data_IF_445044136797
#
_entry.id   IF_445044136797
#
_cell.length_a   1.000
_cell.length_b   1.000
_cell.length_c   1.000
_cell.angle_alpha   90.00
_cell.angle_beta   90.00
_cell.angle_gamma   90.00
#
_symmetry.space_group_name_H-M   'P 1'
#
loop_
_entity.id
_entity.type
_entity.pdbx_description
1 polymer ?
#
# COMPACT_ATOMS: atom_id res chain seq x y z
N UNK A 1 15.28 5.84 -13.99
CA UNK A 1 13.43 6.42 -13.70
C UNK A 1 13.89 7.76 -14.14
N UNK A 2 12.63 8.32 -14.95
CA UNK A 2 12.43 9.94 -14.98
C UNK A 2 12.39 10.66 -13.87
N UNK A 3 12.59 11.83 -14.09
CA UNK A 3 12.64 12.90 -13.30
C UNK A 3 11.40 13.18 -12.66
N UNK A 4 9.97 13.16 -13.53
CA UNK A 4 8.46 13.04 -13.20
C UNK A 4 8.38 11.73 -12.18
N UNK A 5 8.76 10.64 -12.50
CA UNK A 5 8.48 9.57 -11.46
C UNK A 5 9.11 9.53 -10.60
N UNK A 6 10.34 9.99 -10.37
CA UNK A 6 11.23 10.66 -8.83
C UNK A 6 10.42 11.48 -7.90
N UNK A 7 9.56 12.79 -8.47
CA UNK A 7 9.03 13.48 -7.82
C UNK A 7 7.32 12.41 -7.33
N UNK A 8 6.75 12.15 -8.21
CA UNK A 8 5.80 11.51 -7.67
C UNK A 8 6.39 10.12 -6.70
N UNK A 9 7.24 9.45 -6.20
CA UNK A 9 7.46 8.17 -5.78
C UNK A 9 7.74 9.44 -4.33
N UNK A 10 8.90 10.41 -4.46
CA UNK A 10 9.17 11.44 -3.46
C UNK A 10 7.58 12.15 -2.76
N UNK A 11 6.77 12.09 -3.51
CA UNK A 11 5.59 12.81 -3.03
C UNK A 11 4.31 12.06 -2.36
N UNK A 12 4.48 10.36 -2.46
CA UNK A 12 4.23 9.28 -1.84
C UNK A 12 4.49 9.36 -0.86
N UNK A 13 6.15 9.01 -1.13
CA UNK A 13 7.21 8.70 0.26
C UNK A 13 6.26 10.32 1.59
N UNK A 14 6.36 11.26 0.97
CA UNK A 14 6.22 11.87 1.96
C UNK A 14 4.39 12.32 2.61
N UNK A 15 4.07 11.60 1.65
CA UNK A 15 2.52 11.45 1.94
C UNK A 15 1.96 10.61 2.64
N UNK A 16 2.55 8.77 2.84
CA UNK A 16 2.59 8.09 3.52
C UNK A 16 3.39 8.37 5.02
N UNK A 17 4.33 8.99 5.18
CA UNK A 17 5.04 9.38 6.13
C UNK A 17 4.04 10.31 6.95
N UNK A 18 3.82 11.32 6.25
CA UNK A 18 2.57 12.23 6.93
C UNK A 18 1.65 11.76 7.75
N UNK A 19 1.08 10.56 6.86
CA UNK A 19 -0.35 9.82 7.44
C UNK A 19 0.42 9.00 8.67
N UNK A 20 1.58 8.75 8.73
CA UNK A 20 1.83 7.55 9.87
C UNK A 20 2.15 8.68 10.87
N UNK A 21 3.24 9.57 10.87
CA UNK A 21 2.98 10.83 11.86
C UNK A 21 1.86 11.18 12.53
N UNK A 22 0.75 11.42 11.47
CA UNK A 22 -0.59 12.18 11.87
C UNK A 22 -1.33 11.06 13.00
N UNK A 23 -1.60 9.73 12.45
CA UNK A 23 -1.61 8.46 13.49
C UNK A 23 -1.00 8.35 14.76
N UNK A 24 0.32 8.61 14.88
CA UNK A 24 0.63 7.97 16.33
C UNK A 24 0.86 8.90 17.01
N UNK A 25 0.81 10.50 16.29
CA UNK A 25 1.02 11.58 17.38
C UNK A 25 0.25 12.64 17.43
N UNK A 26 -1.12 12.41 16.42
CA UNK A 26 -2.36 13.57 16.19
C UNK A 26 -3.62 13.15 16.40
N UNK A 27 -3.83 11.81 16.06
CA UNK A 27 -5.35 11.18 15.65
C UNK A 27 -5.66 10.90 17.35
N UNK A 28 -7.08 11.51 17.12
CA UNK A 28 -7.80 11.22 18.25
C UNK A 28 -8.55 9.76 18.27
N UNK A 29 -8.91 9.29 19.16
CA UNK A 29 -9.63 8.20 19.57
C UNK A 29 -10.58 8.45 18.37
N UNK A 30 -11.53 9.73 18.28
CA UNK A 30 -12.60 9.71 16.88
C UNK A 30 -12.10 9.77 15.62
N UNK A 31 -10.73 10.68 15.34
CA UNK A 31 -10.34 10.28 14.51
C UNK A 31 -9.82 8.76 13.74
N UNK A 32 -9.55 8.00 14.63
CA UNK A 32 -9.18 6.66 14.46
C UNK A 32 -10.40 5.75 13.97
N UNK A 33 -11.73 6.03 14.54
CA UNK A 33 -12.79 5.13 14.77
C UNK A 33 -13.64 5.80 13.19
N UNK A 34 -13.46 7.46 12.74
CA UNK A 34 -13.45 8.00 11.62
C UNK A 34 -13.42 6.93 10.61
N UNK A 35 -11.77 7.25 10.84
CA UNK A 35 -10.82 6.36 9.90
C UNK A 35 -11.24 4.97 9.19
N UNK A 36 -11.28 3.98 10.65
CA UNK A 36 -11.86 2.70 10.21
C UNK A 36 -13.64 2.63 9.90
N UNK A 37 -14.13 3.79 10.37
CA UNK A 37 -15.82 3.55 10.03
C UNK A 37 -15.89 3.93 8.12
N UNK A 38 -14.79 4.74 7.74
CA UNK A 38 -15.21 5.04 6.41
C UNK A 38 -13.89 4.48 5.80
N UNK A 39 -13.26 3.82 6.05
CA UNK A 39 -12.51 3.00 5.54
C UNK A 39 -11.05 3.26 4.65
N UNK A 40 -10.46 4.78 5.69
CA UNK A 40 -9.94 5.72 4.93
C UNK A 40 -8.27 5.39 5.03
N UNK A 41 -7.65 4.60 5.72
CA UNK A 41 -6.70 3.43 5.84
C UNK A 41 -6.29 3.13 4.51
N UNK A 42 -7.41 1.93 3.62
CA UNK A 42 -7.34 1.76 2.24
C UNK A 42 -7.15 2.62 1.58
N UNK A 43 -6.70 4.16 1.26
CA UNK A 43 -6.39 4.78 0.51
C UNK A 43 -4.61 4.62 0.77
N UNK A 44 -4.65 4.86 2.65
CA UNK A 44 -3.05 4.63 2.22
C UNK A 44 -2.48 3.23 1.65
N UNK A 45 -3.17 2.09 2.29
CA UNK A 45 -2.63 0.86 1.44
C UNK A 45 -2.88 1.10 0.20
N UNK A 46 -3.43 1.56 -0.72
CA UNK A 46 -3.82 1.43 -2.13
C UNK A 46 -2.35 2.89 -2.79
N UNK A 47 -2.08 3.75 -1.62
CA UNK A 47 -0.73 4.57 -2.26
C UNK A 47 0.64 3.93 -1.64
N UNK A 48 0.45 3.20 -0.56
CA UNK A 48 1.58 1.92 -0.54
C UNK A 48 2.11 1.06 -1.29
N UNK A 49 0.82 0.32 -1.73
CA UNK A 49 0.86 -0.49 -3.29
C UNK A 49 1.46 0.30 -4.24
N UNK A 50 1.06 1.43 -4.75
CA UNK A 50 1.05 2.45 -5.55
C UNK A 50 2.80 2.33 -5.71
N UNK A 51 3.38 2.96 -4.16
CA UNK A 51 4.54 3.46 -4.11
C UNK A 51 5.77 2.39 -4.35
N UNK A 52 5.13 1.31 -3.83
CA UNK A 52 6.37 0.35 -3.60
C UNK A 52 6.59 -0.63 -5.24
N UNK A 53 5.06 -0.44 -6.17
CA UNK A 53 5.34 -0.75 -7.47
C UNK A 53 6.55 0.00 -8.00
N UNK A 54 6.23 1.68 -7.85
CA UNK A 54 7.38 2.22 -8.47
C UNK A 54 8.60 1.91 -8.32
N UNK A 55 8.93 1.66 -6.94
CA UNK A 55 10.06 1.28 -6.19
C UNK A 55 10.70 -0.30 -7.12
N UNK A 56 9.79 -0.87 -6.92
CA UNK A 56 10.03 -2.91 -7.84
C UNK A 56 10.29 -2.06 -9.41
N UNK A 57 9.71 -1.50 -10.00
CA UNK A 57 10.02 -1.30 -11.55
C UNK A 57 11.65 -0.50 -11.45
N UNK A 58 11.62 0.19 -11.05
CA UNK A 58 13.54 0.73 -10.56
C UNK A 58 14.06 -0.13 -10.48
N UNK A 59 13.61 -1.42 -9.71
CA UNK A 59 15.35 -2.23 -9.34
C UNK A 59 14.74 -3.59 -10.26
N UNK A 60 13.35 -4.09 -10.84
CA UNK A 60 12.95 -5.52 -11.14
C UNK A 60 11.76 -4.76 -12.38
N UNK A 61 12.45 -3.76 -14.01
CA UNK A 61 12.01 -3.33 -14.63
C UNK A 61 11.31 -4.58 -15.40
N UNK A 62 12.01 -5.93 -15.32
CA UNK A 62 11.57 -6.50 -16.07
C UNK A 62 10.52 -8.11 -15.25
N UNK A 63 10.33 -7.98 -14.22
CA UNK A 63 9.36 -8.33 -13.76
C UNK A 63 7.86 -8.71 -14.41
N UNK A 64 8.09 -10.70 -14.46
CA UNK A 64 6.79 -10.46 -15.53
C UNK A 64 5.47 -10.24 -14.30
N UNK A 65 4.50 -10.04 -14.79
CA UNK A 65 3.34 -9.56 -13.74
C UNK A 65 2.65 -10.88 -12.88
N UNK A 66 2.68 -11.86 -13.27
CA UNK A 66 1.84 -13.06 -11.81
C UNK A 66 3.49 -12.70 -11.19
N UNK A 67 4.31 -12.83 -11.12
CA UNK A 67 5.93 -13.04 -10.58
C UNK A 67 5.45 -11.74 -9.88
N UNK A 68 5.09 -10.38 -10.38
CA UNK A 68 5.49 -8.89 -9.65
C UNK A 68 4.01 -8.95 -8.62
N UNK A 69 2.89 -9.74 -8.78
CA UNK A 69 1.73 -9.79 -8.22
C UNK A 69 1.78 -11.02 -6.45
N UNK A 70 2.47 -11.84 -6.93
CA UNK A 70 2.94 -13.03 -6.20
C UNK A 70 3.86 -12.12 -5.42
N UNK A 71 5.04 -11.19 -5.65
CA UNK A 71 5.39 -10.97 -4.51
C UNK A 71 5.25 -9.93 -3.76
N UNK A 72 4.04 -9.00 -4.32
CA UNK A 72 3.46 -7.92 -3.54
C UNK A 72 2.34 -8.06 -2.53
N UNK A 73 1.81 -9.47 -2.92
CA UNK A 73 0.60 -10.05 -2.50
C UNK A 73 1.32 -10.65 -0.98
N UNK A 74 2.38 -11.40 -1.22
CA UNK A 74 3.84 -11.86 -0.36
C UNK A 74 3.92 -10.71 0.98
N UNK A 75 4.70 -9.39 -0.17
CA UNK A 75 4.81 -8.28 1.39
C UNK A 75 3.57 -7.88 1.94
N UNK A 76 2.51 -7.46 1.09
CA UNK A 76 1.31 -7.15 1.98
C UNK A 76 1.22 -8.08 2.98
N UNK A 77 0.93 -9.42 2.69
CA UNK A 77 0.71 -10.22 4.09
C UNK A 77 1.61 -10.35 5.13
N UNK A 78 2.76 -10.21 4.33
CA UNK A 78 4.09 -10.08 5.51
C UNK A 78 3.74 -8.68 6.02
N UNK A 79 3.38 -7.81 5.70
CA UNK A 79 3.35 -6.66 6.73
C UNK A 79 1.66 -6.57 7.88
N UNK A 80 1.04 -7.63 7.20
CA UNK A 80 -0.18 -7.59 8.18
C UNK A 80 0.58 -8.67 9.27
N UNK A 81 1.16 -9.66 9.31
CA UNK A 81 1.71 -10.49 10.40
C UNK A 81 2.37 -10.12 10.88
N UNK A 82 3.28 -8.81 10.62
CA UNK A 82 4.15 -7.97 11.22
C UNK A 82 3.14 -7.00 12.72
N UNK A 83 2.31 -6.83 11.38
CA UNK A 83 1.35 -5.94 12.74
C UNK A 83 0.67 -6.26 13.57
N UNK A 84 0.47 -7.60 13.43
CA UNK A 84 -0.29 -8.63 14.57
C UNK A 84 1.05 -9.17 15.02
N UNK A 85 2.21 -8.84 14.98
CA UNK A 85 3.34 -9.43 16.07
C UNK A 85 3.32 -8.09 16.81
N UNK A 86 3.22 -6.99 16.07
CA UNK A 86 4.22 -6.09 16.90
C UNK A 86 3.41 -4.81 17.52
N UNK A 87 2.15 -4.89 16.77
CA UNK A 87 0.82 -3.57 17.08
C UNK A 87 0.01 -4.40 18.40
N UNK A 88 -0.12 -4.22 19.70
CA UNK A 88 -0.95 -4.29 20.72
C UNK A 88 -2.50 -4.42 20.19
N UNK A 89 -2.78 -2.93 19.61
CA UNK A 89 -3.91 -2.63 19.45
C UNK A 89 -4.43 -3.74 18.40
N UNK A 90 -3.67 -4.28 17.11
CA UNK A 90 -4.19 -5.19 16.17
C UNK A 90 -4.55 -6.42 16.78
N UNK A 91 -3.85 -7.13 17.94
CA UNK A 91 -3.74 -8.30 18.51
C UNK A 91 -4.98 -8.16 19.69
N UNK A 92 -5.50 -6.64 20.17
CA UNK A 92 -6.64 -6.47 20.44
C UNK A 92 -8.13 -6.37 19.97
N UNK A 93 -7.95 -6.04 18.73
CA UNK A 93 -8.86 -6.31 17.55
C UNK A 93 -9.11 -7.66 17.20
N UNK A 94 -7.85 -8.08 16.79
CA UNK A 94 -7.89 -9.53 16.20
C UNK A 94 -9.04 -10.44 17.33
N UNK A 95 -8.66 -10.38 18.73
CA UNK A 95 -9.21 -10.90 19.88
C UNK A 95 -10.25 -10.84 19.89
N UNK A 96 -11.19 -9.41 19.68
CA UNK A 96 -12.01 -9.14 20.24
C UNK A 96 -13.26 -9.51 18.72
N UNK A 97 -12.59 -9.20 17.74
CA UNK A 97 -13.32 -9.33 16.15
C UNK A 97 -12.60 -10.32 15.19
N UNK A 98 -12.06 -11.34 15.53
CA UNK A 98 -11.74 -11.93 14.60
C UNK A 98 -11.37 -12.15 12.97
N UNK A 99 -13.09 -12.17 12.64
CA UNK A 99 -13.58 -11.89 11.68
C UNK A 99 -13.56 -10.68 10.84
N UNK A 100 -13.81 -9.57 11.04
CA UNK A 100 -13.60 -8.07 10.97
C UNK A 100 -12.14 -7.92 10.93
N UNK A 101 -11.18 -8.54 11.70
CA UNK A 101 -10.01 -8.33 11.02
C UNK A 101 -9.21 -8.97 9.83
N UNK A 102 -9.87 -10.36 9.76
CA UNK A 102 -9.83 -10.79 8.68
C UNK A 102 -9.89 -10.27 7.41
N UNK A 103 -11.52 -9.51 7.45
CA UNK A 103 -11.71 -8.83 6.22
C UNK A 103 -11.25 -7.72 5.87
N UNK A 104 -10.45 -6.80 6.82
CA UNK A 104 -9.98 -5.78 7.40
C UNK A 104 -8.64 -5.85 6.74
N UNK A 105 -7.64 -7.36 6.87
CA UNK A 105 -6.83 -7.10 6.60
C UNK A 105 -6.69 -7.43 4.89
N UNK A 106 -7.77 -8.51 4.48
CA UNK A 106 -8.29 -9.15 3.55
C UNK A 106 -8.08 -7.32 2.37
N UNK A 107 -9.06 -6.38 2.84
CA UNK A 107 -9.12 -5.04 2.39
C UNK A 107 -7.77 -4.51 2.22
N UNK A 108 -7.16 -4.48 2.84
CA UNK A 108 -5.54 -4.22 2.80
C UNK A 108 -4.96 -4.45 2.04
N UNK A 109 -4.86 -5.84 1.78
CA UNK A 109 -3.93 -6.75 0.11
C UNK A 109 -4.17 -6.14 -0.57
N UNK A 110 -6.11 -6.28 -0.79
CA UNK A 110 -6.43 -5.91 -1.96
C UNK A 110 -6.24 -4.83 -2.36
N UNK A 111 -6.08 -3.24 -1.58
CA UNK A 111 -5.99 -2.10 -1.72
C UNK A 111 -4.50 -1.94 -1.97
N UNK A 112 -3.72 -2.48 -1.44
CA UNK A 112 -2.31 -2.69 -2.31
C UNK A 112 -2.13 -3.14 -3.48
N UNK A 113 -2.60 -3.86 -3.62
CA UNK A 113 -2.81 -5.11 -4.91
C UNK A 113 -3.17 -3.95 -6.38
N UNK A 114 -4.38 -3.38 -5.76
CA UNK A 114 -4.95 -2.35 -6.42
C UNK A 114 -3.86 -1.53 -7.54
N UNK A 115 -3.52 -0.47 -6.44
CA UNK A 115 -2.64 0.43 -6.38
C UNK A 115 -1.40 0.20 -7.37
N UNK A 116 -0.58 -1.20 -6.64
CA UNK A 116 0.21 -1.62 -7.59
C UNK A 116 -0.21 -2.32 -8.72
N UNK A 117 -1.28 -2.71 -9.33
CA UNK A 117 -1.82 -2.91 -10.77
C UNK A 117 -2.25 -1.56 -11.60
N UNK A 118 -2.69 -0.62 -10.70
CA UNK A 118 -3.19 0.57 -11.19
C UNK A 118 -1.75 1.37 -11.93
N UNK A 119 -0.51 1.32 -10.92
CA UNK A 119 0.67 1.68 -11.12
C UNK A 119 0.76 1.31 -13.05
N UNK A 120 1.13 -0.34 -13.15
CA UNK A 120 1.68 -1.25 -13.75
C UNK A 120 0.40 -0.74 -15.34
N UNK A 121 -0.40 -0.38 -15.14
CA UNK A 121 -1.48 -0.31 -16.14
C UNK A 121 -1.47 0.96 -17.01
N UNK A 122 -0.76 1.68 -16.46
CA UNK A 122 -1.12 3.43 -16.29
C UNK A 122 0.45 3.62 -17.38
N UNK A 123 1.31 3.49 -16.12
CA UNK A 123 2.49 3.61 -16.69
C UNK A 123 3.69 3.11 -17.32
N UNK A 124 3.27 1.61 -16.97
CA UNK A 124 4.29 0.78 -18.10
C UNK A 124 3.90 0.87 -19.67
N UNK A 125 2.46 1.08 -20.29
CA UNK A 125 2.13 0.94 -21.38
C UNK A 125 2.44 2.23 -21.96
N UNK A 126 2.62 3.34 -21.58
CA UNK A 126 3.18 4.74 -21.73
C UNK A 126 4.86 4.42 -22.55
N UNK A 127 5.35 3.79 -21.29
CA UNK A 127 6.90 3.58 -21.65
C UNK A 127 7.05 2.73 -22.76
N UNK A 128 6.20 1.22 -22.82
CA UNK A 128 6.35 0.50 -23.96
C UNK A 128 6.30 1.32 -25.12
N UNK A 129 5.15 2.20 -25.13
CA UNK A 129 5.03 3.02 -26.90
C UNK A 129 5.40 4.07 -27.06
N UNK A 130 6.36 4.80 -25.74
CA UNK A 130 7.30 5.75 -26.64
C UNK A 130 8.98 5.43 -26.90
N UNK A 131 8.91 4.16 -26.59
CA UNK A 131 10.08 3.37 -27.19
C UNK A 131 9.88 2.76 -28.97
N UNK A 132 8.72 3.19 -29.34
CA UNK A 132 8.27 2.73 -30.39
C UNK A 132 8.27 4.19 -31.95
N UNK A 133 8.13 5.38 -31.16
CA UNK A 133 7.88 6.00 -32.04
C UNK A 133 9.33 6.60 -32.12
#
# INVERSE_FOLDING_TARGET
>A
MSAPKQYVLLALALGLFAFVVFIEFFATREHLRFIGAVQLDKAAHLTGGLFLAMLAEWRLPRLALGRFLVAFAAVALGWEVLEFFFDPETRFFYAAFPNLWVLDAAGDIAAALLGACGYRAFFRSRNANAGRA
#
